data_IF_284153694882
#
_entry.id   IF_284153694882
#
_cell.length_a   1.000
_cell.length_b   1.000
_cell.length_c   1.000
_cell.angle_alpha   90.00
_cell.angle_beta   90.00
_cell.angle_gamma   90.00
#
_symmetry.space_group_name_H-M   'P 1'
#
loop_
_entity.id
_entity.type
_entity.pdbx_description
1 polymer ?
#
# COMPACT_ATOMS: atom_id res chain seq x y z
N UNK A 1 -33.73 0.85 7.41
CA UNK A 1 -32.32 -0.68 6.95
C UNK A 1 -32.76 -0.90 5.07
N UNK A 2 -33.46 -0.97 4.53
CA UNK A 2 -33.76 -1.56 3.09
C UNK A 2 -32.98 -0.54 1.89
N UNK A 3 -33.07 0.70 2.65
CA UNK A 3 -31.82 1.85 1.55
C UNK A 3 -30.58 1.72 1.64
N UNK A 4 -29.72 1.61 2.97
CA UNK A 4 -28.60 1.35 2.74
C UNK A 4 -28.36 -0.07 2.53
N UNK A 5 -28.54 -1.06 2.78
CA UNK A 5 -28.50 -2.40 2.33
C UNK A 5 -28.23 -2.39 0.83
N UNK A 6 -28.95 -1.58 -0.18
CA UNK A 6 -28.81 -0.98 -1.47
C UNK A 6 -27.62 -0.53 -1.82
N UNK A 7 -27.36 0.46 -1.07
CA UNK A 7 -25.68 1.17 -1.20
C UNK A 7 -24.86 0.09 -1.10
N UNK A 8 -24.93 -0.68 -0.18
CA UNK A 8 -23.54 -1.75 -0.02
C UNK A 8 -23.62 -2.81 -1.20
N UNK A 9 -24.76 -3.16 -1.87
CA UNK A 9 -24.59 -3.99 -2.56
C UNK A 9 -24.37 -3.43 -3.78
N UNK A 10 -24.89 -2.30 -3.97
CA UNK A 10 -24.43 -1.42 -5.34
C UNK A 10 -23.01 -0.71 -5.56
N UNK A 11 -22.06 -0.85 -4.58
CA UNK A 11 -20.52 -0.90 -4.90
C UNK A 11 -19.70 -1.88 -4.79
N UNK A 12 -20.50 -3.23 -4.71
CA UNK A 12 -19.22 -3.85 -4.88
C UNK A 12 -18.98 -5.09 -6.43
N UNK A 13 -20.41 -4.29 -7.78
CA UNK A 13 -19.77 -4.26 -9.26
C UNK A 13 -19.02 -3.77 -9.61
N UNK A 14 -19.17 -2.03 -9.09
CA UNK A 14 -18.01 -1.26 -9.12
C UNK A 14 -16.44 -1.53 -9.03
N UNK A 15 -16.08 -1.92 -7.95
CA UNK A 15 -14.83 -2.66 -7.76
C UNK A 15 -14.46 -3.91 -8.91
N UNK A 16 -15.21 -4.85 -9.23
CA UNK A 16 -15.29 -6.04 -10.01
C UNK A 16 -14.86 -5.34 -11.55
N UNK A 17 -15.46 -4.42 -12.31
CA UNK A 17 -15.35 -3.49 -13.44
C UNK A 17 -13.92 -3.46 -13.48
N UNK A 18 -13.10 -2.87 -12.44
CA UNK A 18 -11.58 -2.30 -12.96
C UNK A 18 -10.70 -3.53 -13.48
N UNK A 19 -10.62 -4.52 -13.04
CA UNK A 19 -10.01 -5.62 -14.03
C UNK A 19 -9.98 -5.83 -15.09
N UNK A 20 -10.11 -5.03 -15.99
CA UNK A 20 -9.85 -5.46 -17.52
C UNK A 20 -8.19 -5.86 -18.00
N UNK A 21 -8.26 -7.27 -17.88
CA UNK A 21 -6.31 -8.08 -17.79
C UNK A 21 -6.51 -7.07 -19.36
N UNK A 22 -5.26 -6.43 -19.89
CA UNK A 22 -5.16 -5.75 -21.32
C UNK A 22 -3.94 -7.21 -21.53
N UNK A 23 -4.13 -7.95 -22.84
CA UNK A 23 -2.84 -8.77 -23.27
C UNK A 23 -1.80 -8.14 -23.22
N UNK A 24 -0.88 -8.93 -22.60
CA UNK A 24 0.13 -8.49 -22.83
C UNK A 24 0.97 -8.82 -24.22
N UNK A 25 1.44 -7.60 -24.43
CA UNK A 25 2.23 -7.74 -25.84
C UNK A 25 4.01 -8.35 -25.66
N UNK A 26 3.39 -9.67 -26.01
CA UNK A 26 4.62 -10.40 -26.02
C UNK A 26 6.48 -9.85 -26.96
N UNK A 27 6.59 -8.46 -26.80
CA UNK A 27 8.19 -7.65 -27.16
C UNK A 27 8.72 -7.21 -26.54
N UNK A 28 9.87 -7.71 -26.27
CA UNK A 28 11.17 -7.46 -25.73
C UNK A 28 11.74 -6.09 -24.93
N UNK A 29 10.74 -5.84 -24.40
CA UNK A 29 10.92 -4.26 -24.01
C UNK A 29 12.01 -3.85 -23.47
N UNK A 30 12.75 -2.93 -24.16
CA UNK A 30 13.82 -2.59 -23.40
C UNK A 30 13.76 -1.29 -22.89
N UNK A 31 14.24 -0.91 -21.90
CA UNK A 31 13.55 0.33 -20.70
C UNK A 31 13.11 0.43 -19.93
N UNK A 32 12.63 1.24 -18.82
CA UNK A 32 12.09 1.22 -17.76
C UNK A 32 10.89 -0.05 -17.50
N UNK A 33 11.17 -1.25 -17.28
CA UNK A 33 10.14 -2.24 -16.59
C UNK A 33 9.37 -2.04 -14.99
N UNK A 34 10.00 -1.32 -14.73
CA UNK A 34 9.47 -1.37 -12.91
C UNK A 34 10.26 0.10 -12.34
N UNK A 35 9.53 0.66 -11.85
CA UNK A 35 9.66 1.94 -10.14
C UNK A 35 8.58 1.83 -9.70
N UNK A 36 9.14 2.55 -8.52
CA UNK A 36 8.89 2.81 -7.34
C UNK A 36 9.66 3.80 -6.45
N UNK A 37 8.32 4.18 -5.30
CA UNK A 37 8.62 5.00 -4.72
C UNK A 37 7.95 5.24 -3.23
N UNK A 38 8.49 4.77 -2.46
CA UNK A 38 8.22 5.23 -0.95
C UNK A 38 9.37 5.91 0.35
N UNK A 39 8.71 6.64 0.96
CA UNK A 39 9.22 7.49 2.10
C UNK A 39 10.76 7.88 1.79
N UNK A 40 10.93 8.60 0.63
CA UNK A 40 11.97 9.33 -0.16
C UNK A 40 13.22 8.05 -0.71
N UNK A 41 12.65 6.67 -0.59
CA UNK A 41 14.00 6.03 -1.22
C UNK A 41 12.83 5.80 -2.43
N UNK A 42 13.87 5.29 -3.84
CA UNK A 42 13.10 4.77 -4.93
C UNK A 42 13.61 3.90 -5.97
N UNK A 43 13.24 3.05 -6.87
CA UNK A 43 13.64 2.29 -7.62
C UNK A 43 13.19 2.06 -8.72
N UNK A 44 14.16 2.17 -10.19
CA UNK A 44 13.69 1.89 -11.23
C UNK A 44 14.77 0.94 -11.90
N UNK A 45 14.23 -0.25 -12.38
CA UNK A 45 14.73 -1.15 -12.69
C UNK A 45 14.33 -1.06 -14.55
N UNK A 46 15.94 -0.64 -15.01
CA UNK A 46 15.68 -0.80 -16.41
C UNK A 46 16.58 -2.13 -17.00
N UNK A 47 15.59 -2.55 -18.19
CA UNK A 47 16.02 -3.72 -19.31
C UNK A 47 16.83 -3.20 -19.49
N UNK A 48 17.85 -4.15 -20.02
CA UNK A 48 19.03 -3.56 -21.34
C UNK A 48 19.08 -4.75 -22.23
N UNK A 49 19.75 -4.84 -23.43
CA UNK A 49 20.26 -6.38 -24.00
C UNK A 49 20.58 -7.30 -23.48
N UNK A 50 21.20 -6.95 -22.38
CA UNK A 50 22.01 -8.23 -21.36
C UNK A 50 21.32 -7.70 -19.93
N UNK A 51 20.53 -8.16 -20.00
CA UNK A 51 20.46 -8.05 -17.99
C UNK A 51 19.83 -6.93 -17.74
N UNK A 52 20.32 -6.33 -16.53
CA UNK A 52 19.44 -5.29 -15.71
C UNK A 52 20.12 -4.19 -15.45
N UNK A 53 19.41 -3.22 -15.28
CA UNK A 53 20.46 -2.17 -14.51
C UNK A 53 19.61 -1.15 -13.25
N UNK A 54 19.64 -1.10 -12.15
CA UNK A 54 18.93 -0.47 -11.40
C UNK A 54 19.03 0.55 -11.21
N UNK A 55 17.93 1.59 -10.61
CA UNK A 55 18.83 2.99 -10.26
C UNK A 55 17.83 3.16 -8.91
N UNK A 56 18.50 3.00 -8.10
CA UNK A 56 18.15 3.12 -6.23
C UNK A 56 18.03 4.53 -6.24
N UNK A 57 17.43 4.76 -5.39
CA UNK A 57 17.41 6.49 -4.66
C UNK A 57 17.06 6.78 -2.99
N UNK A 58 18.22 7.25 -2.66
CA UNK A 58 17.46 7.89 -0.94
C UNK A 58 17.67 9.47 -1.05
N UNK A 59 16.25 10.06 -0.60
CA UNK A 59 16.60 11.73 -0.09
C UNK A 59 16.91 12.36 -1.43
N UNK A 60 16.64 11.85 -3.17
CA UNK A 60 16.63 12.49 -3.97
C UNK A 60 18.31 12.32 -4.82
N UNK A 61 19.46 11.60 -3.72
CA UNK A 61 20.82 11.01 -4.79
C UNK A 61 20.37 9.84 -5.30
N UNK A 62 20.87 9.06 -6.06
CA UNK A 62 20.65 8.18 -7.09
C UNK A 62 22.07 7.30 -7.10
N UNK A 63 22.19 6.31 -6.37
CA UNK A 63 22.94 5.13 -7.46
C UNK A 63 22.58 3.98 -8.70
N UNK A 64 23.42 3.61 -9.36
CA UNK A 64 23.20 2.71 -10.86
C UNK A 64 24.33 1.60 -10.28
N UNK A 65 23.07 0.32 -10.00
CA UNK A 65 23.60 -0.50 -9.80
C UNK A 65 23.75 -1.68 -10.93
N UNK A 66 24.45 -2.29 -11.47
CA UNK A 66 24.36 -3.81 -12.48
C UNK A 66 23.85 -4.67 -11.82
N UNK A 67 23.22 -5.64 -12.50
CA UNK A 67 22.23 -6.41 -11.66
C UNK A 67 23.44 -7.68 -12.16
N UNK A 68 24.13 -8.71 -10.97
CA UNK A 68 24.85 -10.05 -11.27
C UNK A 68 24.46 -10.62 -9.90
N UNK A 69 24.72 -12.07 -10.35
CA UNK A 69 24.28 -13.41 -9.56
C UNK A 69 24.91 -12.71 -8.20
N UNK A 70 25.58 -11.92 -7.71
CA UNK A 70 26.19 -11.75 -6.01
C UNK A 70 25.44 -10.84 -5.55
N UNK A 71 24.44 -9.85 -6.17
CA UNK A 71 23.83 -9.00 -5.94
C UNK A 71 22.18 -8.82 -6.60
N UNK A 72 21.75 -10.18 -6.94
CA UNK A 72 20.61 -10.02 -7.37
C UNK A 72 19.03 -10.17 -6.49
N UNK A 73 19.94 -10.87 -5.03
CA UNK A 73 18.69 -11.11 -4.30
C UNK A 73 18.57 -9.76 -3.26
N UNK A 74 19.81 -9.00 -3.35
CA UNK A 74 19.57 -7.20 -2.77
C UNK A 74 18.90 -6.79 -3.09
N UNK A 75 19.44 -6.62 -4.47
CA UNK A 75 18.16 -5.28 -5.62
C UNK A 75 16.71 -5.85 -5.55
N UNK A 76 16.03 -7.25 -5.68
CA UNK A 76 15.08 -7.81 -5.43
C UNK A 76 14.62 -7.69 -3.90
N UNK A 77 15.07 -7.84 -3.11
CA UNK A 77 15.06 -7.60 -1.84
C UNK A 77 14.48 -5.73 -1.20
N UNK A 78 14.98 -5.00 -1.73
CA UNK A 78 15.26 -3.82 -2.11
C UNK A 78 14.04 -3.21 -2.70
N UNK A 79 14.00 -3.63 -3.93
CA UNK A 79 12.16 -3.42 -4.58
C UNK A 79 11.38 -3.68 -4.12
N UNK A 80 11.03 -5.22 -3.31
CA UNK A 80 9.78 -5.44 -2.76
C UNK A 80 9.85 -4.88 -1.58
N UNK A 81 10.89 -4.33 -0.31
CA UNK A 81 10.74 -3.84 0.56
C UNK A 81 9.88 -2.53 0.66
N UNK A 82 10.42 -1.50 -0.43
CA UNK A 82 9.96 -0.04 -1.17
C UNK A 82 8.71 -0.54 -1.66
N UNK A 83 8.22 -1.52 -2.50
CA UNK A 83 6.64 -1.36 -3.00
C UNK A 83 5.81 -1.95 -1.66
N UNK A 84 6.48 -2.92 -0.57
CA UNK A 84 5.30 -3.21 0.71
C UNK A 84 5.64 -2.15 1.73
N UNK A 85 6.22 -0.93 1.76
CA UNK A 85 6.02 0.07 2.63
C UNK A 85 5.29 1.04 2.10
N UNK A 86 4.75 0.81 0.46
CA UNK A 86 3.94 1.63 -0.13
C UNK A 86 2.61 1.05 0.17
N UNK A 87 2.42 0.15 -0.07
CA UNK A 87 1.37 -0.93 0.28
C UNK A 87 0.68 -0.72 1.63
N UNK A 88 1.63 -0.64 2.36
CA UNK A 88 1.20 -0.46 4.04
C UNK A 88 0.79 0.95 4.52
N UNK A 89 1.54 1.35 3.40
CA UNK A 89 1.23 2.86 3.72
C UNK A 89 -0.33 3.46 3.41
N UNK A 90 -0.50 2.76 2.29
CA UNK A 90 -1.82 3.02 1.47
C UNK A 90 -2.74 2.25 2.32
N UNK A 91 -2.53 0.87 3.29
CA UNK A 91 -3.19 0.38 4.71
C UNK A 91 -3.52 0.93 5.33
N UNK A 92 -2.83 1.65 5.85
CA UNK A 92 -3.19 2.73 7.13
C UNK A 92 -3.97 3.65 6.56
N UNK A 93 -3.51 4.67 5.57
CA UNK A 93 -4.31 5.89 4.72
C UNK A 93 -5.86 5.27 4.67
N UNK A 94 -6.58 3.84 4.03
CA UNK A 94 -7.74 3.64 3.95
C UNK A 94 -8.08 3.51 5.54
N UNK A 95 -7.40 2.93 6.60
CA UNK A 95 -7.79 2.24 7.86
C UNK A 95 -8.34 3.91 8.80
N UNK A 96 -7.32 4.39 8.68
CA UNK A 96 -7.64 5.71 9.18
C UNK A 96 -8.90 6.46 8.77
N UNK A 97 -9.18 6.49 7.09
CA UNK A 97 -10.03 7.02 6.43
C UNK A 97 -10.90 6.42 6.76
N UNK A 98 -11.37 4.81 6.55
CA UNK A 98 -12.16 4.25 7.69
C UNK A 98 -12.87 4.99 8.90
N UNK A 99 -11.86 4.82 9.83
CA UNK A 99 -12.06 5.35 11.37
C UNK A 99 -12.57 6.74 11.38
N UNK A 100 -12.11 7.28 10.81
CA UNK A 100 -12.98 8.59 10.66
C UNK A 100 -14.44 8.82 10.15
N UNK A 101 -14.61 8.11 8.97
CA UNK A 101 -15.76 7.70 8.86
C UNK A 101 -16.78 7.19 9.51
N UNK A 102 -16.55 6.06 10.18
CA UNK A 102 -16.82 5.74 11.35
C UNK A 102 -17.29 6.68 12.60
N UNK A 103 -16.42 7.52 13.16
CA UNK A 103 -16.62 8.43 14.03
C UNK A 103 -17.56 9.45 13.42
N UNK A 104 -17.49 10.48 12.23
CA UNK A 104 -18.50 10.43 11.68
C UNK A 104 -19.81 10.77 11.83
N UNK A 105 -20.03 9.00 11.73
CA UNK A 105 -21.22 8.21 11.69
C UNK A 105 -21.44 8.21 13.22
N UNK A 106 -20.61 7.97 14.43
CA UNK A 106 -21.08 7.61 15.50
C UNK A 106 -21.13 9.22 16.34
N UNK A 107 -20.45 10.29 15.95
CA UNK A 107 -21.18 11.90 16.11
C UNK A 107 -22.83 12.17 15.82
N UNK A 108 -22.62 11.73 14.06
CA UNK A 108 -24.44 12.21 13.81
C UNK A 108 -25.51 11.29 14.54
N UNK A 109 -25.04 10.14 15.16
CA UNK A 109 -25.95 9.62 15.67
C UNK A 109 -26.22 9.94 17.14
N UNK A 110 -24.77 9.95 17.72
CA UNK A 110 -24.81 10.70 19.22
C UNK A 110 -25.83 12.07 19.25
N UNK A 111 -25.63 12.57 18.46
CA UNK A 111 -26.18 14.45 18.47
C UNK A 111 -27.47 14.28 17.81
N UNK A 112 -28.06 13.94 17.17
CA UNK A 112 -29.62 13.79 16.05
C UNK A 112 -30.28 12.24 16.63
N UNK A 113 -29.70 11.25 17.11
CA UNK A 113 -30.55 9.80 17.26
C UNK A 113 -30.17 9.01 18.18
N UNK A 114 -29.82 10.62 19.15
CA UNK A 114 -29.84 9.77 21.06
C UNK A 114 -29.78 8.49 21.67
N UNK A 115 -31.40 8.18 21.09
CA UNK A 115 -31.74 6.52 21.46
C UNK A 115 -31.16 5.34 20.91
N UNK A 116 -31.28 5.74 19.11
CA UNK A 116 -29.89 4.62 18.74
C UNK A 116 -29.35 4.61 18.82
N UNK A 117 -28.51 5.43 19.32
CA UNK A 117 -27.20 5.95 19.48
C UNK A 117 -26.77 4.48 20.63
N UNK A 118 -27.30 4.07 21.88
CA UNK A 118 -27.51 3.70 22.64
C UNK A 118 -27.70 1.99 22.44
N UNK A 119 -28.45 1.99 21.28
CA UNK A 119 -29.25 0.89 21.20
C UNK A 119 -27.67 0.09 20.17
N UNK A 120 -26.98 0.90 19.25
CA UNK A 120 -26.23 0.61 18.30
C UNK A 120 -25.15 0.61 18.69
N UNK A 121 -24.60 1.21 19.98
CA UNK A 121 -23.04 1.49 20.56
C UNK A 121 -22.02 0.27 20.81
N UNK A 122 -22.80 -1.29 20.47
CA UNK A 122 -21.69 -2.05 20.81
C UNK A 122 -21.63 -2.77 19.14
N UNK A 123 -22.18 -1.93 18.08
CA UNK A 123 -22.00 -2.58 16.45
C UNK A 123 -20.97 -1.81 16.25
N UNK A 124 -21.45 -0.04 16.84
CA UNK A 124 -20.40 0.87 16.62
C UNK A 124 -18.99 0.64 16.67
N UNK A 125 -18.64 -0.08 18.44
CA UNK A 125 -17.56 -0.29 18.72
C UNK A 125 -16.60 -1.54 18.33
N UNK A 126 -17.37 -2.43 17.41
CA UNK A 126 -17.03 -3.73 16.84
C UNK A 126 -16.23 -2.64 15.65
N UNK A 127 -16.80 -1.84 14.90
CA UNK A 127 -16.12 -1.32 13.58
C UNK A 127 -15.32 -0.65 13.87
N UNK A 128 -15.10 0.55 15.14
CA UNK A 128 -14.10 1.13 15.20
C UNK A 128 -12.89 0.00 15.70
N UNK A 129 -13.26 -0.85 16.43
CA UNK A 129 -12.11 -1.86 16.86
C UNK A 129 -11.94 -2.65 15.71
N UNK A 130 -11.80 -2.69 14.83
CA UNK A 130 -11.60 -3.61 13.05
C UNK A 130 -10.71 -2.54 12.54
N UNK A 131 -11.11 -1.45 12.57
CA UNK A 131 -10.48 0.00 12.11
C UNK A 131 -9.10 0.15 12.40
N UNK A 132 -9.24 0.14 14.17
CA UNK A 132 -8.00 0.45 14.80
C UNK A 132 -7.04 -0.97 14.92
N UNK A 133 -7.75 -2.38 14.51
CA UNK A 133 -6.75 -3.68 14.51
C UNK A 133 -6.08 -3.51 13.35
N UNK A 134 -6.38 -2.81 11.93
CA UNK A 134 -6.11 -3.19 10.47
C UNK A 134 -4.76 -1.44 10.76
N UNK A 135 -5.25 -0.64 11.08
CA UNK A 135 -4.41 0.33 11.46
C UNK A 135 -3.42 0.48 11.72
N UNK A 136 -3.82 -0.28 13.20
CA UNK A 136 -2.00 -0.81 13.97
C UNK A 136 -1.09 -1.79 13.32
N UNK A 137 -1.65 -2.94 12.49
CA UNK A 137 -1.38 -4.05 12.00
C UNK A 137 -0.08 -3.47 10.52
N UNK A 138 -1.18 -2.38 10.10
CA UNK A 138 -0.57 -2.16 9.06
C UNK A 138 0.65 -0.62 8.97
N UNK A 139 0.69 -0.57 10.37
CA UNK A 139 1.56 0.41 11.20
C UNK A 139 3.37 -0.39 11.48
N UNK A 140 2.43 -1.37 11.85
CA UNK A 140 3.83 -2.99 12.29
C UNK A 140 4.79 -2.76 11.23
N UNK A 141 4.09 -3.47 10.42
CA UNK A 141 4.32 -3.63 8.92
C UNK A 141 4.82 -2.77 7.86
N UNK A 142 4.54 -1.82 7.96
CA UNK A 142 5.30 -0.64 7.59
C UNK A 142 6.35 -0.17 8.51
N UNK A 143 6.54 -0.34 9.86
CA UNK A 143 7.82 0.04 10.25
C UNK A 143 8.99 -1.53 10.07
N UNK A 144 8.57 -2.20 9.79
CA UNK A 144 9.55 -3.43 9.73
C UNK A 144 9.28 -3.25 7.81
N UNK A 145 8.68 -2.79 6.73
CA UNK A 145 9.46 -2.63 5.65
C UNK A 145 10.19 -1.47 5.59
N UNK A 146 10.23 -0.20 6.33
CA UNK A 146 11.29 0.75 6.73
C UNK A 146 12.52 0.12 6.61
N UNK A 147 12.58 -0.59 8.04
CA UNK A 147 13.72 -1.35 8.51
C UNK A 147 14.53 -2.16 7.43
N UNK A 148 13.83 -2.62 6.53
CA UNK A 148 14.37 -3.44 5.45
C UNK A 148 14.39 -2.75 4.43
N UNK A 149 13.90 -2.04 4.54
CA UNK A 149 14.49 -0.88 3.03
C UNK A 149 16.25 -0.29 3.20
N UNK A 150 15.78 0.31 4.58
CA UNK A 150 17.49 0.93 5.22
C UNK A 150 18.47 -0.10 5.06
N UNK A 151 18.41 -1.31 5.68
CA UNK A 151 19.10 -2.57 5.58
C UNK A 151 19.24 -2.44 3.67
N UNK A 152 18.60 -2.82 3.32
CA UNK A 152 19.20 -3.11 1.95
C UNK A 152 19.35 -1.89 1.12
N UNK A 153 19.20 -0.71 1.29
CA UNK A 153 19.84 0.52 0.99
C UNK A 153 21.31 0.33 1.39
N UNK A 154 21.36 -0.15 2.54
CA UNK A 154 22.80 0.05 2.56
C UNK A 154 23.81 -0.91 2.58
N UNK A 155 23.16 -1.95 2.26
CA UNK A 155 23.97 -3.25 1.36
C UNK A 155 24.72 -2.48 0.14
N UNK A 156 23.35 -2.16 -0.72
CA UNK A 156 23.51 -1.66 -2.16
C UNK A 156 24.70 -0.30 -2.50
N UNK A 157 24.89 0.18 -1.49
CA UNK A 157 25.74 1.25 -1.40
C UNK A 157 26.49 1.91 -0.52
N UNK A 158 27.35 0.72 -0.39
CA UNK A 158 28.52 0.29 0.69
C UNK A 158 30.01 -0.30 -0.75
#
# INVERSE_FOLDING_TARGET
>A
MKKLLLIVLFSFPVMLAGCSKNEEDTKEHIGVIGEGEAFDYTYIMLKEKEGFTWEIGYKGERSLIEETAANEEDVMHYMEAVSSAKAQFWQIVVSITYLLAVACLTLFLFIKKRNLFKETITVIAVFAGFGIWNAMDGSLDLNHSLLAIEASYRVLTI
#
